data_IF_787192727556
#
_entry.id   IF_787192727556
#
_cell.length_a   1.000
_cell.length_b   1.000
_cell.length_c   1.000
_cell.angle_alpha   90.00
_cell.angle_beta   90.00
_cell.angle_gamma   90.00
#
_symmetry.space_group_name_H-M   'P 1'
#
loop_
_entity.id
_entity.type
_entity.pdbx_description
1 polymer ?
#
# COMPACT_ATOMS: atom_id res chain seq x y z
N UNK A 1 27.07 -22.92 1.81
CA UNK A 1 27.33 -21.53 2.53
C UNK A 1 27.18 -20.18 2.20
N UNK A 2 27.56 -19.90 0.74
CA UNK A 2 26.81 -18.86 -0.37
C UNK A 2 25.42 -18.59 -0.23
N UNK A 3 24.69 -19.57 -0.25
CA UNK A 3 23.65 -19.63 -0.99
C UNK A 3 22.40 -18.77 0.55
N UNK A 4 23.40 -19.09 2.17
CA UNK A 4 22.41 -18.05 3.12
C UNK A 4 22.69 -17.13 3.36
N UNK A 5 24.18 -16.54 2.99
CA UNK A 5 24.49 -14.83 2.82
C UNK A 5 23.27 -14.20 1.96
N UNK A 6 23.41 -14.50 0.47
CA UNK A 6 22.41 -13.93 -0.15
C UNK A 6 21.14 -13.86 -0.18
N UNK A 7 20.91 -14.58 0.53
CA UNK A 7 19.39 -14.59 0.69
C UNK A 7 19.12 -13.36 1.89
N UNK A 8 19.38 -13.45 2.85
CA UNK A 8 19.74 -12.75 3.99
C UNK A 8 20.00 -11.19 3.36
N UNK A 9 20.57 -10.86 2.81
CA UNK A 9 20.88 -10.23 2.27
C UNK A 9 19.75 -9.32 1.43
N UNK A 10 18.78 -9.90 0.48
CA UNK A 10 17.62 -9.95 -0.63
C UNK A 10 16.59 -9.75 1.40
N UNK A 11 16.62 -9.99 2.33
CA UNK A 11 15.18 -9.54 2.91
C UNK A 11 15.10 -8.80 3.46
N UNK A 12 16.88 -8.52 4.06
CA UNK A 12 16.98 -7.40 4.49
C UNK A 12 16.67 -6.24 3.36
N UNK A 13 16.66 -6.04 2.46
CA UNK A 13 16.33 -4.78 1.04
C UNK A 13 14.89 -4.88 1.09
N UNK A 14 14.10 -5.98 1.08
CA UNK A 14 12.82 -6.41 1.44
C UNK A 14 12.30 -5.20 2.62
N UNK A 15 13.03 -5.25 3.85
CA UNK A 15 12.32 -4.98 5.15
C UNK A 15 12.53 -3.63 4.93
N UNK A 16 13.68 -3.13 4.08
CA UNK A 16 14.25 -1.63 4.47
C UNK A 16 13.11 -0.73 2.88
N UNK A 17 12.17 -1.94 2.43
CA UNK A 17 11.67 -0.78 1.19
C UNK A 17 10.37 -0.88 2.21
N UNK A 18 10.33 -1.59 2.91
CA UNK A 18 8.89 -1.57 3.54
C UNK A 18 8.82 -0.60 4.66
N UNK A 19 9.96 -0.30 5.40
CA UNK A 19 10.58 0.77 6.52
C UNK A 19 10.15 1.98 5.79
N UNK A 20 10.85 2.24 4.75
CA UNK A 20 10.67 3.48 3.81
C UNK A 20 9.25 3.74 3.40
N UNK A 21 8.49 3.66 2.91
CA UNK A 21 6.89 3.16 2.56
C UNK A 21 6.58 3.48 4.03
N UNK A 22 6.13 2.27 4.92
CA UNK A 22 5.80 3.13 6.20
C UNK A 22 5.93 4.24 6.69
N UNK A 23 7.24 4.72 6.97
CA UNK A 23 7.87 6.32 7.47
C UNK A 23 7.37 6.72 6.76
N UNK A 24 6.70 7.07 4.94
CA UNK A 24 6.08 8.08 4.11
C UNK A 24 5.01 8.16 4.75
N UNK A 25 4.26 7.20 4.69
CA UNK A 25 2.94 7.10 5.21
C UNK A 25 2.63 7.78 6.58
N UNK A 26 3.15 7.49 7.64
CA UNK A 26 3.07 8.13 8.79
C UNK A 26 3.11 9.32 8.27
N UNK A 27 4.25 9.96 8.01
CA UNK A 27 5.04 11.52 7.74
C UNK A 27 3.78 11.71 6.75
N UNK A 28 3.29 11.58 5.43
CA UNK A 28 2.19 12.57 4.66
C UNK A 28 0.57 12.24 6.05
N UNK A 29 0.56 10.73 6.55
CA UNK A 29 -0.68 11.04 7.27
C UNK A 29 -0.95 12.13 8.72
N UNK A 30 0.41 12.11 9.39
CA UNK A 30 0.46 13.30 10.16
C UNK A 30 0.02 15.09 9.71
N UNK A 31 1.15 15.00 8.51
CA UNK A 31 0.27 16.44 7.59
C UNK A 31 -0.84 16.48 7.24
N UNK A 32 -1.28 15.44 6.80
CA UNK A 32 -2.83 15.11 6.53
C UNK A 32 -3.85 15.57 7.64
N UNK A 33 -3.54 14.90 8.45
CA UNK A 33 -4.47 15.26 9.76
C UNK A 33 -4.16 16.57 10.25
N UNK A 34 -2.57 17.02 10.37
CA UNK A 34 -2.74 18.58 10.97
C UNK A 34 -3.28 19.55 10.10
N UNK A 35 -3.87 19.52 8.76
CA UNK A 35 -4.89 20.63 8.06
C UNK A 35 -5.82 19.82 7.56
N UNK A 36 -6.76 18.76 8.23
CA UNK A 36 -8.04 18.39 8.01
C UNK A 36 -7.82 17.82 6.54
N UNK A 37 -6.90 17.34 6.07
CA UNK A 37 -7.31 16.63 4.43
C UNK A 37 -7.17 15.49 4.52
N UNK A 38 -8.03 14.46 3.42
CA UNK A 38 -7.65 13.24 3.02
C UNK A 38 -6.61 12.71 2.26
N UNK A 39 -6.28 11.27 2.55
CA UNK A 39 -4.90 11.73 0.94
C UNK A 39 -5.86 10.48 0.42
N UNK A 40 -4.94 10.45 -0.88
CA UNK A 40 -5.50 9.32 -1.93
C UNK A 40 -4.36 8.76 -2.79
N UNK A 41 -4.12 7.62 -2.62
CA UNK A 41 -3.06 7.14 -3.58
C UNK A 41 -3.19 5.87 -4.66
N UNK A 42 -2.05 5.34 -5.30
CA UNK A 42 -2.73 4.77 -6.00
C UNK A 42 -2.62 3.17 -5.38
N UNK A 43 -3.67 2.40 -5.91
CA UNK A 43 -3.38 0.65 -5.06
C UNK A 43 -2.02 0.04 -5.25
N UNK A 44 -1.47 0.68 -5.81
CA UNK A 44 0.34 -0.37 -5.92
C UNK A 44 1.05 0.59 -4.90
N UNK A 45 0.97 1.71 -4.93
CA UNK A 45 1.74 2.36 -3.59
C UNK A 45 0.93 1.57 -2.27
N UNK A 46 -0.24 1.39 -2.30
CA UNK A 46 -0.29 0.86 -0.33
C UNK A 46 0.05 -0.45 -0.19
N UNK A 47 0.11 -1.25 -1.34
CA UNK A 47 0.52 -2.63 -1.78
C UNK A 47 1.99 -3.11 -1.20
N UNK A 48 2.38 -3.73 -0.47
CA UNK A 48 3.88 -4.79 -0.43
C UNK A 48 3.65 -5.30 -1.43
N UNK A 49 5.38 -4.70 -1.97
CA UNK A 49 5.62 -5.25 -3.20
C UNK A 49 6.24 -6.83 -3.10
N UNK A 50 6.47 -7.09 -1.75
CA UNK A 50 6.66 -9.04 -2.06
C UNK A 50 5.88 -9.80 -1.16
N UNK A 51 4.57 -9.51 -1.00
CA UNK A 51 3.37 -10.32 0.03
C UNK A 51 2.55 -9.71 -1.07
N UNK A 52 2.08 -9.10 -1.86
CA UNK A 52 1.05 -8.73 -2.70
C UNK A 52 -0.28 -8.06 -1.73
N UNK A 53 0.04 -7.82 -0.63
CA UNK A 53 -1.13 -7.40 0.42
C UNK A 53 -1.33 -6.18 1.06
N UNK A 54 -2.31 -5.30 1.02
CA UNK A 54 -1.85 -4.27 1.48
C UNK A 54 -1.38 -3.98 2.67
N UNK A 55 -1.24 -2.62 3.23
CA UNK A 55 -0.44 -2.41 4.37
C UNK A 55 -2.03 -2.08 5.43
N UNK A 56 -1.95 -2.40 6.48
CA UNK A 56 -3.38 -2.21 7.42
C UNK A 56 -3.60 -0.36 8.03
N UNK A 57 -4.49 -0.19 7.27
CA UNK A 57 -4.28 1.48 7.54
C UNK A 57 -4.23 2.40 8.89
N UNK A 58 -4.90 1.44 9.80
CA UNK A 58 -4.75 1.58 11.36
C UNK A 58 -2.97 1.50 11.80
N UNK A 59 -2.50 0.78 10.78
CA UNK A 59 -1.23 0.42 11.92
C UNK A 59 -0.02 1.35 10.92
N UNK A 60 -0.23 1.88 9.55
CA UNK A 60 0.60 2.99 9.10
C UNK A 60 0.19 5.03 8.95
N UNK A 61 -1.24 4.98 8.67
CA UNK A 61 -1.74 6.48 9.14
C UNK A 61 -2.43 6.39 10.00
N UNK A 62 -2.52 7.94 10.76
CA UNK A 62 -3.46 8.24 12.05
C UNK A 62 -4.79 7.86 12.03
N UNK A 63 -5.02 7.81 12.76
CA UNK A 63 -7.56 7.14 13.02
C UNK A 63 -7.82 8.32 12.48
N UNK A 64 -7.53 9.40 12.73
CA UNK A 64 -8.10 10.91 12.01
C UNK A 64 -8.23 11.22 10.50
N UNK A 65 -7.32 10.12 9.52
CA UNK A 65 -7.26 10.42 8.28
C UNK A 65 -7.90 9.56 7.50
N UNK A 66 -8.60 9.50 6.30
CA UNK A 66 -9.12 9.22 5.36
C UNK A 66 -8.59 9.08 4.32
N UNK A 67 -8.23 7.66 3.79
CA UNK A 67 -7.65 7.36 2.67
C UNK A 67 -8.07 6.73 1.74
N UNK A 68 -8.30 7.24 0.52
CA UNK A 68 -8.66 6.93 -0.95
C UNK A 68 -7.72 5.84 -1.67
N UNK A 69 -7.91 5.24 -2.48
CA UNK A 69 -7.75 4.36 -3.28
C UNK A 69 -7.83 4.18 -4.24
N UNK A 70 -7.47 4.55 -5.38
CA UNK A 70 -7.48 4.53 -6.88
C UNK A 70 -7.13 2.98 -7.45
N UNK A 71 -8.10 2.20 -7.71
CA UNK A 71 -8.20 1.05 -8.10
C UNK A 71 -8.09 0.75 -9.39
N UNK A 72 -6.62 1.17 -10.46
CA UNK A 72 -6.91 0.76 -11.71
C UNK A 72 -6.67 -0.36 -12.79
N UNK A 73 -6.76 -1.59 -11.48
CA UNK A 73 -7.00 -3.15 -11.91
C UNK A 73 -7.64 -3.21 -13.17
N UNK A 74 -6.84 -4.10 -14.00
CA UNK A 74 -7.73 -4.50 -15.53
C UNK A 74 -7.70 -5.99 -15.78
N UNK A 75 -8.83 -6.66 -15.57
CA UNK A 75 -8.49 -8.14 -15.92
C UNK A 75 -7.61 -8.79 -16.82
N UNK A 76 -7.25 -7.69 -17.53
CA UNK A 76 -5.96 -8.18 -18.55
C UNK A 76 -5.00 -7.88 -18.17
N UNK A 77 -4.65 -7.72 -17.12
CA UNK A 77 -2.84 -7.48 -16.33
C UNK A 77 -2.64 -8.71 -15.76
N UNK A 78 -3.74 -9.89 -15.49
CA UNK A 78 -3.49 -10.91 -14.70
C UNK A 78 -3.01 -11.00 -13.41
N UNK A 79 -3.56 -9.72 -12.83
CA UNK A 79 -3.67 -9.80 -11.47
C UNK A 79 -4.74 -10.12 -10.47
N UNK A 80 -5.42 -10.70 -9.53
CA UNK A 80 -6.38 -11.01 -8.63
C UNK A 80 -7.59 -10.28 -8.71
N UNK A 81 -9.37 -10.79 -9.16
CA UNK A 81 -10.40 -10.10 -8.77
C UNK A 81 -10.27 -9.28 -7.42
N UNK A 82 -9.28 -9.50 -6.77
CA UNK A 82 -9.21 -9.70 -5.00
C UNK A 82 -8.95 -8.41 -4.88
N UNK A 83 -8.02 -7.57 -5.10
CA UNK A 83 -7.34 -6.70 -4.72
C UNK A 83 -8.46 -5.58 -4.15
N UNK A 84 -9.28 -5.03 -4.98
CA UNK A 84 -9.84 -3.98 -4.43
C UNK A 84 -10.81 -3.94 -2.89
N UNK A 85 -11.46 -5.76 -3.03
CA UNK A 85 -11.95 -6.15 -1.64
C UNK A 85 -10.71 -6.07 -0.22
N UNK A 86 -9.55 -7.08 -0.81
CA UNK A 86 -8.43 -6.70 0.67
C UNK A 86 -8.08 -5.14 0.86
N UNK A 87 -8.08 -4.03 -0.28
CA UNK A 87 -7.87 -2.94 0.04
C UNK A 87 -9.01 -2.31 0.72
N UNK A 88 -10.21 -2.83 0.87
CA UNK A 88 -10.90 -2.42 1.40
C UNK A 88 -11.24 -2.77 2.88
N UNK A 89 -10.81 -4.15 3.00
CA UNK A 89 -10.87 -4.68 4.76
C UNK A 89 -9.40 -4.29 5.06
N UNK A 90 -8.67 -3.93 4.40
CA UNK A 90 -7.77 -3.15 5.38
C UNK A 90 -7.76 -1.85 5.69
N UNK A 91 -8.71 -1.04 5.21
CA UNK A 91 -9.22 0.18 6.56
C UNK A 91 -9.56 1.13 4.93
N UNK A 92 -9.29 0.96 3.82
CA UNK A 92 -9.26 2.36 2.35
C UNK A 92 -10.41 2.43 1.85
N UNK A 93 -10.99 3.64 1.55
CA UNK A 93 -12.04 3.82 0.63
C UNK A 93 -11.81 3.80 -0.55
N UNK A 94 -12.05 2.97 -1.66
CA UNK A 94 -12.11 2.64 -3.06
C UNK A 94 -12.73 3.14 -3.61
N UNK A 95 -12.06 4.11 -4.46
CA UNK A 95 -12.78 4.56 -5.75
C UNK A 95 -12.68 3.94 -7.07
N UNK A 96 -13.43 2.86 -7.53
CA UNK A 96 -12.94 2.23 -8.65
C UNK A 96 -12.56 3.08 -9.49
N UNK A 97 -11.42 3.24 -10.45
CA UNK A 97 -10.77 4.09 -11.59
C UNK A 97 -10.13 2.96 -13.14
N UNK A 98 -10.99 2.14 -12.92
CA UNK A 98 -10.65 1.09 -14.03
C UNK A 98 -10.19 1.89 -15.21
N UNK A 99 -9.14 1.12 -16.35
CA UNK A 99 -8.83 1.38 -17.34
C UNK A 99 -9.74 1.28 -18.53
N UNK A 100 -10.38 2.28 -19.23
CA UNK A 100 -10.88 2.34 -19.93
C UNK A 100 -9.98 2.12 -21.32
N UNK A 101 -10.04 0.80 -21.76
CA UNK A 101 -9.32 0.26 -22.71
C UNK A 101 -10.01 -0.17 -23.94
#
# INVERSE_FOLDING_TARGET
>A
MLTQLGKTNIDDQKEKVREIKVAMFRRLGALAESVGLSLAFWEDGLIDSFTDEPFVKEEVFPPGVTVYTYVWFSKLDGRSDSRPYNLANSGYKINAAPLLI
#
